data_IF_708468592579
#
_entry.id   IF_708468592579
#
_cell.length_a   1.000
_cell.length_b   1.000
_cell.length_c   1.000
_cell.angle_alpha   90.00
_cell.angle_beta   90.00
_cell.angle_gamma   90.00
#
_symmetry.space_group_name_H-M   'P 1'
#
loop_
_entity.id
_entity.type
_entity.pdbx_description
1 polymer ?
#
# COMPACT_ATOMS: atom_id res chain seq x y z
N UNK A 1 -16.53 16.04 -14.73
CA UNK A 1 -16.44 14.80 -14.95
C UNK A 1 -15.44 14.43 -13.67
N UNK A 2 -15.18 13.43 -12.79
CA UNK A 2 -14.02 13.19 -12.04
C UNK A 2 -13.34 12.58 -13.11
N UNK A 3 -12.29 12.33 -13.81
CA UNK A 3 -11.83 11.64 -14.31
C UNK A 3 -10.80 10.52 -13.24
N UNK A 4 -10.27 9.57 -13.32
CA UNK A 4 -8.65 8.94 -12.64
C UNK A 4 -7.89 9.44 -13.37
N UNK A 5 -6.32 9.41 -12.97
CA UNK A 5 -5.65 10.09 -13.83
C UNK A 5 -5.63 9.62 -15.16
N UNK A 6 -5.38 10.35 -16.10
CA UNK A 6 -5.56 9.83 -17.76
C UNK A 6 -5.11 8.93 -18.24
N UNK A 7 -4.46 8.31 -17.12
CA UNK A 7 -3.82 6.70 -18.08
C UNK A 7 -4.47 5.62 -16.72
N UNK A 8 -5.50 6.09 -15.62
CA UNK A 8 -5.32 4.81 -15.05
C UNK A 8 -6.82 4.61 -14.97
N UNK A 9 -7.47 3.10 -15.89
CA UNK A 9 -8.65 3.09 -15.88
C UNK A 9 -8.97 1.99 -14.76
N UNK A 10 -8.16 1.38 -14.15
CA UNK A 10 -8.59 0.61 -13.43
C UNK A 10 -9.04 0.49 -11.44
N UNK A 11 -8.71 2.32 -11.24
CA UNK A 11 -8.51 2.09 -10.09
C UNK A 11 -10.02 2.25 -9.33
N UNK A 12 -10.90 2.36 -10.42
CA UNK A 12 -12.71 2.51 -9.51
C UNK A 12 -13.15 1.94 -10.67
N UNK A 13 -14.26 1.48 -9.91
CA UNK A 13 -15.61 0.85 -10.83
C UNK A 13 -16.44 1.92 -12.11
N UNK A 14 -16.48 1.25 -13.27
CA UNK A 14 -17.01 2.61 -13.75
C UNK A 14 -18.71 3.07 -13.21
N UNK A 15 -19.43 4.20 -13.22
CA UNK A 15 -20.56 4.31 -12.97
C UNK A 15 -21.38 3.72 -13.62
N UNK A 16 -22.50 3.43 -12.60
CA UNK A 16 -23.62 2.57 -13.08
C UNK A 16 -24.53 3.97 -13.33
N UNK A 17 -25.33 3.94 -14.94
CA UNK A 17 -26.78 4.83 -14.88
C UNK A 17 -27.45 5.16 -13.05
N UNK A 18 -27.67 6.51 -12.78
CA UNK A 18 -27.91 7.51 -11.36
C UNK A 18 -26.90 7.66 -10.19
N UNK A 19 -25.75 6.70 -10.66
CA UNK A 19 -24.85 6.64 -9.51
C UNK A 19 -23.91 8.61 -10.43
N UNK A 20 -23.72 8.72 -8.92
CA UNK A 20 -22.50 10.04 -9.28
C UNK A 20 -21.56 10.26 -8.22
N UNK A 21 -20.70 9.29 -7.92
CA UNK A 21 -19.66 9.14 -7.50
C UNK A 21 -18.61 7.89 -7.94
N UNK A 22 -17.59 7.60 -7.57
CA UNK A 22 -16.77 6.73 -8.26
C UNK A 22 -16.75 5.78 -6.53
N UNK A 23 -16.50 4.11 -6.96
CA UNK A 23 -16.13 3.45 -6.13
C UNK A 23 -15.09 3.08 -6.10
N UNK A 24 -14.03 2.99 -5.32
CA UNK A 24 -12.96 2.14 -5.42
C UNK A 24 -12.50 0.93 -6.00
N UNK A 25 -12.33 -0.14 -6.87
CA UNK A 25 -12.26 -1.06 -6.77
C UNK A 25 -11.44 -1.95 -5.59
N UNK A 26 -12.17 -3.26 -5.12
CA UNK A 26 -11.49 -3.97 -3.96
C UNK A 26 -9.95 -4.77 -4.91
N UNK A 27 -9.25 -4.95 -4.05
CA UNK A 27 -7.97 -5.99 -4.57
C UNK A 27 -8.29 -7.36 -4.71
N UNK A 28 -9.47 -7.79 -4.69
CA UNK A 28 -10.23 -8.53 -5.15
C UNK A 28 -10.31 -8.92 -6.30
N UNK A 29 -11.37 -7.70 -6.69
CA UNK A 29 -11.76 -7.39 -8.21
C UNK A 29 -10.81 -6.81 -8.82
N UNK A 30 -10.01 -6.45 -8.50
CA UNK A 30 -8.69 -5.54 -9.37
C UNK A 30 -7.68 -6.92 -9.83
N UNK A 31 -7.86 -8.26 -9.47
CA UNK A 31 -6.68 -9.50 -9.86
C UNK A 31 -7.90 -10.21 -10.73
N UNK A 32 -9.09 -9.88 -10.53
CA UNK A 32 -10.21 -11.16 -10.54
C UNK A 32 -11.19 -10.70 -11.67
N UNK A 33 -11.42 -9.39 -11.71
CA UNK A 33 -12.44 -8.52 -12.55
C UNK A 33 -11.72 -8.20 -13.41
N UNK A 34 -11.99 -8.20 -14.93
CA UNK A 34 -11.21 -7.38 -16.06
C UNK A 34 -11.74 -6.41 -16.48
N UNK A 35 -11.27 -5.16 -16.72
CA UNK A 35 -11.71 -4.06 -16.97
C UNK A 35 -12.12 -3.68 -18.68
N UNK A 36 -13.41 -3.38 -18.88
CA UNK A 36 -13.56 -3.32 -20.55
C UNK A 36 -12.80 -2.68 -21.31
N UNK A 37 -12.28 -1.56 -20.95
CA UNK A 37 -11.64 -0.26 -21.06
C UNK A 37 -10.08 -0.44 -20.98
N UNK A 38 -9.77 -1.75 -20.67
CA UNK A 38 -8.50 -2.05 -19.98
C UNK A 38 -7.86 -3.52 -20.67
N UNK A 39 -7.98 -3.42 -21.68
CA UNK A 39 -7.39 -5.23 -22.33
C UNK A 39 -5.78 -6.02 -21.53
N UNK A 40 -5.23 -4.62 -21.37
CA UNK A 40 -4.18 -5.05 -20.99
C UNK A 40 -4.06 -5.61 -19.19
N UNK A 41 -5.36 -5.94 -18.56
CA UNK A 41 -5.40 -5.95 -17.51
C UNK A 41 -5.25 -4.87 -16.40
N UNK A 42 -4.97 -5.02 -14.64
CA UNK A 42 -5.14 -3.88 -14.16
C UNK A 42 -3.57 -4.80 -13.58
N UNK A 43 -3.07 -3.76 -12.13
CA UNK A 43 -2.13 -4.12 -11.17
C UNK A 43 -2.57 -3.97 -10.16
N UNK A 44 -2.28 -4.90 -9.16
CA UNK A 44 -2.51 -3.97 -7.94
C UNK A 44 -0.98 -3.75 -7.15
N UNK A 45 -1.12 -2.17 -7.12
CA UNK A 45 -0.09 -1.73 -6.61
C UNK A 45 1.11 -1.40 -5.26
N UNK A 46 2.12 -1.07 -5.12
CA UNK A 46 2.99 -1.64 -3.94
C UNK A 46 2.06 -1.11 -2.58
N UNK A 47 1.46 -0.55 -2.90
CA UNK A 47 0.39 0.19 -1.54
C UNK A 47 -0.58 0.00 -1.81
N UNK A 48 -1.03 -1.16 -2.62
CA UNK A 48 -2.65 -2.12 -2.50
C UNK A 48 -3.64 -1.17 -3.29
N UNK A 49 -3.48 -0.93 -3.79
CA UNK A 49 -4.54 0.19 -5.27
C UNK A 49 -4.33 -0.33 -5.83
N UNK A 50 -5.20 -0.58 -6.66
CA UNK A 50 -5.60 -1.10 -7.81
C UNK A 50 -5.07 0.46 -8.93
N UNK A 51 -4.05 0.04 -10.17
CA UNK A 51 -4.16 1.12 -10.93
C UNK A 51 -3.55 0.36 -12.25
N UNK A 52 -4.10 0.71 -13.94
CA UNK A 52 -3.58 -0.03 -14.88
C UNK A 52 -2.24 -0.17 -15.02
N UNK A 53 -1.97 -1.51 -15.78
CA UNK A 53 -0.72 -2.06 -15.73
C UNK A 53 -0.02 -1.01 -16.66
N UNK A 54 0.08 -0.04 -17.13
CA UNK A 54 1.02 0.76 -17.48
C UNK A 54 1.74 1.25 -16.24
N UNK A 55 1.31 1.23 -15.03
CA UNK A 55 2.21 1.59 -14.06
C UNK A 55 3.06 0.41 -12.93
N UNK A 56 2.67 -0.88 -13.85
CA UNK A 56 3.50 -1.96 -13.39
C UNK A 56 4.99 -1.94 -13.41
N UNK A 57 5.73 -2.38 -12.57
CA UNK A 57 7.22 -2.98 -12.70
C UNK A 57 7.71 -3.62 -12.21
N UNK A 58 8.02 -4.34 -13.26
CA UNK A 58 8.51 -5.77 -13.08
C UNK A 58 9.74 -6.08 -11.65
N UNK A 59 10.36 -5.07 -11.57
CA UNK A 59 11.33 -5.09 -10.32
C UNK A 59 10.70 -5.31 -9.04
N UNK A 60 9.27 -4.85 -8.65
CA UNK A 60 8.15 -5.27 -7.76
C UNK A 60 7.30 -6.33 -7.90
N UNK A 61 7.35 -7.09 -9.05
CA UNK A 61 6.54 -8.73 -8.93
C UNK A 61 7.12 -9.12 -8.13
N UNK A 62 5.75 -9.78 -7.28
CA UNK A 62 6.27 -10.66 -6.39
C UNK A 62 6.74 -11.93 -6.45
N UNK A 63 6.51 -12.19 -7.92
CA UNK A 63 7.29 -13.31 -8.31
C UNK A 63 8.67 -13.37 -8.85
N UNK A 64 9.81 -12.52 -8.84
CA UNK A 64 10.51 -12.50 -9.19
C UNK A 64 11.39 -11.46 -8.53
N UNK A 65 10.68 -11.41 -7.15
CA UNK A 65 11.44 -10.85 -6.01
C UNK A 65 12.67 -11.22 -5.60
N UNK A 66 14.14 -10.82 -5.72
CA UNK A 66 15.37 -11.11 -5.21
C UNK A 66 15.99 -10.31 -3.98
N UNK A 67 16.69 -10.72 -3.35
CA UNK A 67 17.47 -10.01 -2.68
C UNK A 67 17.05 -9.81 -1.13
N UNK A 68 16.90 -8.50 -0.75
CA UNK A 68 16.04 -7.92 0.33
C UNK A 68 14.99 -8.13 -0.02
N UNK A 69 14.43 -7.98 -1.04
CA UNK A 69 12.72 -7.69 -1.14
C UNK A 69 11.97 -9.31 -1.44
N UNK A 70 13.49 -10.40 -1.36
CA UNK A 70 13.09 -11.82 -1.50
C UNK A 70 11.68 -12.29 -0.62
N UNK A 71 10.54 -12.84 -1.26
CA UNK A 71 9.53 -13.20 -0.36
C UNK A 71 8.54 -14.50 -0.76
N UNK A 72 8.38 -15.41 0.46
CA UNK A 72 7.50 -16.61 -0.26
C UNK A 72 6.90 -17.01 -0.04
N UNK A 73 5.62 -15.45 0.32
CA UNK A 73 4.10 -15.32 0.89
C UNK A 73 3.89 -16.91 2.10
N UNK A 74 4.83 -16.50 2.96
CA UNK A 74 4.43 -17.12 4.20
C UNK A 74 3.65 -16.72 5.41
N UNK A 75 2.94 -17.75 5.33
CA UNK A 75 1.85 -17.14 6.96
C UNK A 75 2.76 -17.21 8.30
N UNK A 76 3.62 -17.45 8.35
CA UNK A 76 4.68 -18.00 9.51
C UNK A 76 6.11 -17.34 9.71
N UNK A 77 6.19 -16.90 8.07
CA UNK A 77 7.30 -16.13 7.58
C UNK A 77 7.64 -14.87 7.12
N UNK A 78 7.34 -13.93 7.78
CA UNK A 78 7.66 -12.26 6.98
C UNK A 78 8.66 -12.01 6.88
N UNK A 79 9.92 -12.78 6.84
CA UNK A 79 10.66 -12.42 6.14
C UNK A 79 10.91 -11.72 4.92
N UNK A 80 11.94 -11.03 4.39
CA UNK A 80 11.75 -10.07 3.36
C UNK A 80 11.12 -9.38 2.84
N UNK A 81 10.71 -9.32 1.27
CA UNK A 81 10.38 -7.92 1.02
C UNK A 81 9.00 -7.39 1.67
N UNK A 82 8.38 -6.14 1.57
CA UNK A 82 7.50 -5.37 2.06
C UNK A 82 6.35 -4.89 0.93
N UNK A 83 6.88 -4.64 -0.16
CA UNK A 83 6.29 -3.62 -1.18
C UNK A 83 6.30 -4.88 -2.43
N UNK A 84 4.88 -5.33 -3.14
CA UNK A 84 5.15 -6.13 -3.98
C UNK A 84 3.93 -5.77 -5.11
N UNK A 85 4.14 -5.78 -6.05
CA UNK A 85 3.19 -5.58 -7.16
C UNK A 85 2.58 -6.90 -8.29
N UNK A 86 1.16 -6.72 -7.84
CA UNK A 86 0.69 -7.97 -8.51
C UNK A 86 -0.14 -7.83 -9.82
N UNK A 87 0.48 -7.95 -11.44
CA UNK A 87 -0.54 -8.38 -12.43
C UNK A 87 -1.42 -9.26 -12.53
N UNK A 88 -2.75 -8.64 -12.98
CA UNK A 88 -4.15 -9.63 -13.17
C UNK A 88 -3.79 -10.27 -14.50
N UNK A 89 -2.64 -10.39 -14.82
CA UNK A 89 -2.79 -10.76 -16.37
C UNK A 89 -2.50 -12.40 -15.87
N UNK A 90 -1.87 -12.51 -14.85
CA UNK A 90 -1.16 -13.76 -14.32
C UNK A 90 -1.19 -13.49 -12.84
N UNK A 91 -1.90 -13.21 -12.14
CA UNK A 91 -2.06 -13.24 -10.82
C UNK A 91 -3.75 -13.20 -10.69
N UNK A 92 -4.07 -14.10 -9.62
CA UNK A 92 -4.87 -14.47 -8.93
C UNK A 92 -5.48 -14.00 -7.48
N UNK A 93 -6.42 -13.44 -6.91
CA UNK A 93 -6.66 -13.33 -5.72
C UNK A 93 -7.59 -14.18 -4.90
N UNK A 94 -6.93 -14.99 -3.90
CA UNK A 94 -7.63 -15.91 -3.42
C UNK A 94 -9.59 -15.63 -2.91
N UNK A 95 -10.12 -16.72 -3.06
CA UNK A 95 -11.14 -16.62 -2.37
C UNK A 95 -11.47 -16.41 -0.39
N UNK A 96 -12.26 -15.39 -0.08
CA UNK A 96 -12.15 -15.59 1.12
C UNK A 96 -11.72 -16.52 1.99
N UNK A 97 -12.62 -17.77 1.61
CA UNK A 97 -12.05 -18.85 2.97
C UNK A 97 -11.33 -19.67 2.43
N UNK A 98 -10.01 -19.35 1.58
CA UNK A 98 -8.64 -20.01 0.92
C UNK A 98 -7.92 -20.21 2.86
N UNK A 99 -7.76 -21.14 2.92
CA UNK A 99 -7.34 -21.17 4.61
C UNK A 99 -5.73 -20.12 4.11
N UNK A 100 -5.32 -20.19 3.59
CA UNK A 100 -3.97 -19.39 3.15
C UNK A 100 -4.63 -18.04 3.82
N UNK A 101 -5.52 -17.38 3.06
CA UNK A 101 -6.03 -16.04 3.54
C UNK A 101 -6.70 -16.12 4.40
N UNK A 102 -7.62 -17.02 5.16
CA UNK A 102 -7.75 -16.94 6.62
C UNK A 102 -6.78 -16.48 7.52
N UNK A 103 -5.60 -16.92 7.28
CA UNK A 103 -4.88 -16.57 8.27
C UNK A 103 -3.95 -15.57 8.06
N UNK A 104 -3.85 -15.31 6.40
CA UNK A 104 -3.38 -14.19 6.08
C UNK A 104 -4.11 -12.51 6.71
N UNK A 105 -5.28 -12.72 6.70
CA UNK A 105 -6.16 -11.24 7.51
C UNK A 105 -6.07 -11.37 9.05
N UNK A 106 -5.91 -12.97 9.49
CA UNK A 106 -5.93 -13.04 11.38
C UNK A 106 -4.72 -12.16 11.31
N UNK A 107 -3.72 -12.41 10.41
CA UNK A 107 -2.05 -11.57 10.70
C UNK A 107 -2.44 -9.70 10.08
N UNK A 108 -3.10 -9.64 9.31
CA UNK A 108 -3.18 -8.32 9.00
C UNK A 108 -4.40 -7.34 10.32
N UNK A 109 -5.10 -7.84 10.54
CA UNK A 109 -5.96 -7.60 11.86
C UNK A 109 -5.30 -7.05 12.70
N UNK A 110 -4.32 -8.41 13.69
CA UNK A 110 -3.81 -8.24 14.78
C UNK A 110 -2.79 -7.17 14.61
N UNK A 111 -1.84 -7.04 13.20
CA UNK A 111 -0.71 -6.22 13.25
C UNK A 111 -1.47 -4.80 13.16
N UNK A 112 -2.90 -4.40 12.50
CA UNK A 112 -3.47 -3.12 12.56
C UNK A 112 -4.13 -2.81 13.92
N UNK A 113 -4.27 -4.12 14.69
CA UNK A 113 -4.69 -3.24 16.12
C UNK A 113 -3.23 -2.70 16.78
N UNK A 114 -2.69 -3.39 16.61
CA UNK A 114 -1.33 -2.91 16.97
C UNK A 114 -0.73 -1.65 16.62
N UNK A 115 -1.20 -1.08 15.67
CA UNK A 115 -0.63 0.04 14.69
C UNK A 115 0.85 -0.38 13.97
N UNK A 116 1.16 -1.22 14.03
CA UNK A 116 2.28 -2.13 13.10
C UNK A 116 2.12 -1.70 11.51
N UNK A 117 3.30 -1.12 11.05
CA UNK A 117 3.45 -0.51 9.59
C UNK A 117 3.24 -2.25 8.43
N UNK A 118 3.16 -3.15 9.07
CA UNK A 118 3.46 -4.49 8.58
C UNK A 118 1.68 -4.15 8.08
N UNK A 119 0.87 -4.28 8.38
CA UNK A 119 -0.41 -4.21 8.42
C UNK A 119 -0.68 -3.41 7.31
N UNK A 120 0.11 -2.55 6.53
CA UNK A 120 0.02 -1.23 5.90
C UNK A 120 0.70 -1.90 4.50
N UNK A 121 1.14 -2.78 4.30
CA UNK A 121 2.54 -3.34 3.59
C UNK A 121 1.79 -4.57 2.39
N UNK A 122 2.17 -3.97 1.21
CA UNK A 122 1.60 -5.19 0.15
C UNK A 122 2.24 -6.89 0.41
N UNK A 123 2.49 -7.22 1.32
CA UNK A 123 3.28 -8.70 1.79
C UNK A 123 1.90 -9.60 2.08
N UNK A 124 1.99 -10.81 1.45
CA UNK A 124 1.24 -11.57 0.78
C UNK A 124 1.28 -13.09 1.07
N UNK A 125 0.70 -13.67 1.07
CA UNK A 125 0.32 -15.10 1.64
C UNK A 125 0.21 -15.75 0.03
N UNK A 126 0.50 -16.94 -0.25
CA UNK A 126 0.04 -17.64 -1.11
C UNK A 126 -1.21 -18.97 -0.85
N UNK A 127 -2.00 -19.02 -1.35
CA UNK A 127 -2.85 -20.14 -1.05
C UNK A 127 -2.62 -21.31 -1.97
N UNK A 128 -3.81 -22.18 -1.92
CA UNK A 128 -3.68 -23.61 -2.55
C UNK A 128 -3.34 -23.92 -3.94
N UNK A 129 -3.81 -22.72 -4.86
CA UNK A 129 -4.31 -22.51 -6.11
C UNK A 129 -2.81 -21.61 -6.30
N UNK A 130 -2.18 -21.36 -5.78
CA UNK A 130 -0.82 -19.80 -6.24
C UNK A 130 -1.61 -18.48 -6.47
N UNK A 131 -2.99 -18.40 -5.77
CA UNK A 131 -3.81 -17.24 -5.49
C UNK A 131 -2.65 -16.46 -4.60
N UNK A 132 -3.02 -15.23 -4.27
CA UNK A 132 -2.41 -14.44 -3.50
C UNK A 132 -3.94 -13.73 -2.66
N UNK A 133 -3.28 -13.45 -0.89
CA UNK A 133 -3.54 -12.74 0.02
C UNK A 133 -2.76 -12.02 0.42
N UNK A 134 -3.54 -10.37 -0.05
CA UNK A 134 -2.55 -9.45 0.50
C UNK A 134 -2.98 -8.64 1.49
N UNK A 135 -1.99 -8.49 2.68
CA UNK A 135 -2.24 -7.31 4.29
C UNK A 135 -3.01 -6.41 3.93
N UNK A 136 -2.72 -5.46 3.16
CA UNK A 136 -2.88 -4.16 3.08
C UNK A 136 -4.27 -4.55 2.45
N UNK A 137 -4.95 -5.72 1.93
CA UNK A 137 -6.01 -5.89 1.22
C UNK A 137 -7.21 -6.16 2.53
N UNK A 138 -6.86 -6.80 3.56
CA UNK A 138 -8.03 -6.84 4.64
C UNK A 138 -8.79 -5.43 4.83
N UNK A 139 -9.74 -5.61 4.79
CA UNK A 139 -11.09 -4.62 4.55
C UNK A 139 -10.84 -3.49 5.96
N UNK A 140 -10.58 -3.81 7.36
CA UNK A 140 -10.05 -2.79 8.20
C UNK A 140 -9.08 -2.24 7.98
N UNK A 141 -7.52 -2.72 7.23
CA UNK A 141 -6.37 -1.76 6.89
C UNK A 141 -6.97 -1.11 5.63
N UNK A 142 -7.78 -1.95 4.42
CA UNK A 142 -8.13 -1.15 3.55
C UNK A 142 -8.80 0.32 3.62
N UNK A 143 -9.62 -0.19 4.84
CA UNK A 143 -10.75 1.18 5.08
C UNK A 143 -9.97 2.76 5.72
N UNK A 144 -8.72 2.13 6.33
CA UNK A 144 -7.70 3.07 7.04
C UNK A 144 -6.90 3.95 5.68
N UNK A 145 -6.73 3.11 4.64
CA UNK A 145 -5.78 4.05 3.72
C UNK A 145 -6.56 4.79 2.83
N UNK A 146 -8.00 4.16 2.34
CA UNK A 146 -8.75 4.61 1.22
C UNK A 146 -9.63 5.83 1.50
N UNK A 147 -9.82 6.88 0.83
CA UNK A 147 -11.00 7.97 0.98
C UNK A 147 -12.62 7.48 -0.03
N UNK A 148 -13.30 6.49 0.13
CA UNK A 148 -14.27 6.26 -0.92
C UNK A 148 -14.75 7.90 -1.06
N UNK A 149 -14.76 8.19 -2.55
CA UNK A 149 -15.51 9.13 -3.21
C UNK A 149 -17.08 9.40 -3.22
N UNK A 150 -17.44 8.23 -2.43
CA UNK A 150 -19.12 8.33 -2.34
C UNK A 150 -19.52 8.25 -0.65
N UNK A 151 -18.62 8.15 0.39
CA UNK A 151 -19.19 7.98 1.89
C UNK A 151 -19.73 9.70 1.77
N UNK A 152 -19.29 10.77 1.46
CA UNK A 152 -19.53 12.16 1.09
C UNK A 152 -20.78 12.64 1.26
N UNK A 153 -21.29 11.63 0.63
CA UNK A 153 -22.65 11.67 0.31
C UNK A 153 -24.34 11.82 1.72
N UNK A 154 -23.37 11.70 2.68
CA UNK A 154 -24.83 11.59 3.94
C UNK A 154 -24.35 12.17 5.06
N UNK A 155 -23.43 13.34 4.64
CA UNK A 155 -22.57 13.98 6.13
C UNK A 155 -23.95 15.37 6.37
N UNK A 156 -24.82 15.58 6.00
CA UNK A 156 -26.03 16.13 6.37
C UNK A 156 -27.02 15.83 7.16
N UNK A 157 -26.73 15.79 8.59
CA UNK A 157 -27.69 15.62 9.30
C UNK A 157 -27.12 16.25 10.81
N UNK A 158 -26.80 17.08 11.36
CA UNK A 158 -26.74 17.49 12.84
C UNK A 158 -25.82 17.27 13.53
N UNK A 159 -24.41 18.69 13.20
CA UNK A 159 -23.96 19.42 13.90
C UNK A 159 -24.11 20.66 13.42
N UNK A 160 -25.04 21.43 14.38
CA UNK A 160 -24.88 23.20 14.73
C UNK A 160 -24.13 23.35 15.86
N UNK A 161 -23.35 24.63 15.19
CA UNK A 161 -23.15 25.99 16.41
C UNK A 161 -21.40 26.03 16.08
N UNK A 162 -20.93 27.45 15.70
CA UNK A 162 -20.51 27.80 15.37
C UNK A 162 -19.41 28.21 14.01
N UNK A 163 -18.68 28.60 13.41
CA UNK A 163 -19.10 30.20 13.28
C UNK A 163 -19.56 30.54 11.69
N UNK A 164 -20.04 31.20 11.98
CA UNK A 164 -20.38 31.67 10.30
C UNK A 164 -18.97 32.69 8.80
N UNK A 165 -19.12 32.25 7.93
CA UNK A 165 -19.00 32.67 6.83
C UNK A 165 -19.29 32.23 5.50
N UNK A 166 -20.12 33.64 4.98
CA UNK A 166 -21.21 33.63 3.37
C UNK A 166 -20.00 33.51 2.45
N UNK A 167 -20.64 32.41 1.73
CA UNK A 167 -21.37 32.84 0.18
C UNK A 167 -19.97 32.92 -0.67
N UNK A 168 -19.39 32.44 -1.72
CA UNK A 168 -18.94 33.17 -3.00
C UNK A 168 -18.15 32.16 -3.68
N UNK A 169 -18.50 31.17 -4.81
CA UNK A 169 -17.23 30.71 -6.03
C UNK A 169 -17.13 29.56 -5.76
N UNK A 170 -17.14 28.83 -6.63
CA UNK A 170 -16.38 27.98 -7.31
C UNK A 170 -15.42 26.95 -6.43
N UNK A 171 -15.50 25.80 -5.91
CA UNK A 171 -14.50 24.99 -5.50
C UNK A 171 -13.53 24.49 -6.60
N UNK A 172 -12.79 24.83 -7.54
CA UNK A 172 -11.92 24.71 -8.23
C UNK A 172 -10.78 23.25 -7.22
N UNK A 173 -11.86 22.28 -7.80
CA UNK A 173 -10.92 20.74 -6.72
C UNK A 173 -9.78 20.59 -7.84
N UNK A 174 -8.63 20.84 -7.52
CA UNK A 174 -7.35 20.40 -7.65
C UNK A 174 -7.53 18.88 -7.82
N UNK A 175 -7.25 17.95 -8.72
CA UNK A 175 -6.72 16.72 -8.22
C UNK A 175 -5.68 16.79 -6.83
N UNK A 176 -5.68 15.49 -5.79
CA UNK A 176 -5.14 15.09 -5.42
C UNK A 176 -3.93 14.29 -5.70
N UNK A 177 -2.92 15.00 -6.58
CA UNK A 177 -1.44 14.02 -7.37
C UNK A 177 -0.77 14.56 -6.16
N UNK A 178 -1.04 13.78 -5.34
CA UNK A 178 -0.20 13.04 -4.68
C UNK A 178 0.05 11.69 -3.55
N UNK A 179 0.52 11.17 -4.81
CA UNK A 179 1.67 9.89 -4.36
C UNK A 179 2.40 10.67 -3.42
N UNK A 180 2.02 9.78 -2.37
CA UNK A 180 3.02 10.31 -0.95
C UNK A 180 4.55 9.86 -1.35
N UNK A 181 4.63 11.59 -1.54
CA UNK A 181 6.39 11.80 -1.33
C UNK A 181 7.19 11.42 -0.12
N UNK A 182 7.32 10.55 -0.03
CA UNK A 182 8.27 10.20 1.47
C UNK A 182 9.23 11.41 1.51
N UNK A 183 8.67 12.06 2.68
CA UNK A 183 9.33 13.27 3.37
C UNK A 183 10.72 12.48 3.95
N UNK A 184 11.58 12.04 2.53
CA UNK A 184 13.04 11.74 3.56
C UNK A 184 13.02 13.06 4.76
N UNK A 185 13.46 12.93 5.83
CA UNK A 185 13.97 13.97 6.50
C UNK A 185 15.42 12.82 6.03
N UNK A 186 15.99 13.71 5.03
CA UNK A 186 17.59 13.52 5.04
C UNK A 186 17.79 14.43 6.47
N UNK A 187 18.47 13.75 7.92
CA UNK A 187 19.23 14.06 9.06
C UNK A 187 20.69 14.32 8.31
N UNK A 188 20.70 15.55 7.83
CA UNK A 188 22.18 15.87 7.66
C UNK A 188 23.07 15.09 8.43
N UNK A 189 23.47 14.52 7.75
CA UNK A 189 25.04 13.93 8.04
C UNK A 189 26.41 15.14 8.13
N UNK A 190 26.07 15.46 9.17
CA UNK A 190 27.07 16.24 9.72
C UNK A 190 28.49 15.44 9.97
N UNK A 191 29.24 15.29 8.77
CA UNK A 191 30.60 15.12 8.57
C UNK A 191 31.43 16.17 9.73
N UNK A 192 31.99 15.19 11.14
CA UNK A 192 32.77 15.75 11.72
C UNK A 192 34.20 14.86 11.48
N UNK A 193 35.10 14.92 10.53
CA UNK A 193 36.45 14.32 10.87
C UNK A 193 37.22 15.42 11.89
N UNK A 194 38.02 14.40 12.26
CA UNK A 194 39.47 15.23 13.12
C UNK A 194 38.54 15.55 14.79
N UNK A 195 38.91 14.36 15.77
CA UNK A 195 40.47 14.99 16.58
C UNK A 195 40.83 13.71 17.25
N UNK A 196 42.29 13.48 16.74
CA UNK A 196 43.34 12.33 17.48
C UNK A 196 43.42 12.99 18.97
N UNK A 197 43.02 12.28 20.30
CA UNK A 197 44.07 12.33 21.32
C UNK A 197 44.47 11.22 21.71
N UNK A 198 45.89 11.56 21.38
CA UNK A 198 46.85 10.44 22.09
C UNK A 198 46.71 10.27 23.68
N UNK A 199 46.07 9.29 24.08
CA UNK A 199 46.80 8.92 25.66
C UNK A 199 47.23 7.49 25.74
N UNK A 200 48.29 7.44 25.54
CA UNK A 200 48.79 6.85 26.48
C UNK A 200 48.71 5.32 26.50
N UNK A 201 49.63 4.65 25.77
CA UNK A 201 49.81 2.63 25.86
C UNK A 201 50.64 3.12 27.41
N UNK A 202 50.62 2.27 28.26
CA UNK A 202 52.20 1.51 28.82
C UNK A 202 51.38 -0.26 28.94
N UNK A 203 52.15 -1.19 28.14
CA UNK A 203 53.23 -1.94 27.81
C UNK A 203 53.45 -2.76 28.94
N UNK A 204 53.26 -2.98 29.93
CA UNK A 204 53.30 -4.25 30.85
C UNK A 204 53.97 -5.24 30.25
N UNK A 205 55.09 -5.56 29.56
CA UNK A 205 55.69 -6.39 29.46
C UNK A 205 56.62 -6.77 30.94
N UNK A 206 56.17 -7.32 31.64
CA UNK A 206 57.09 -8.05 33.03
C UNK A 206 57.76 -9.76 32.19
N UNK A 207 59.07 -9.74 31.61
CA UNK A 207 59.43 -10.91 31.82
C UNK A 207 59.73 -11.62 32.73
N UNK A 208 59.52 -13.07 32.89
CA UNK A 208 60.70 -13.95 33.23
C UNK A 208 60.97 -14.57 34.81
N UNK A 209 60.46 -15.46 35.51
CA UNK A 209 61.11 -16.31 35.93
C UNK A 209 60.47 -17.59 35.98
#
# INVERSE_FOLDING_TARGET
SRTNADLDTCAYYGLEPGETCFKQRSCYDCLNVPVATDPGGCVLSQFGYCASMVFYDYTLDYRVTTGPNADSGSTTNFSGGLYHQYPSVNTTYCEATDPACLECNTIAVNYSMQNNYLAKTTKFCLGESGCVCVLSCDPLVWKLRTVSLCDDSNSTSGLGSGSAQSSGSGSSWSPYTTSPYVVTNRASSNSMRYLYWLLGIPVFIVLLV
#
